data_IF_196328755761
#
_entry.id   IF_196328755761
#
_cell.length_a   1.000
_cell.length_b   1.000
_cell.length_c   1.000
_cell.angle_alpha   90.00
_cell.angle_beta   90.00
_cell.angle_gamma   90.00
#
_symmetry.space_group_name_H-M   'P 1'
#
loop_
_entity.id
_entity.type
_entity.pdbx_description
1 polymer ?
#
# COMPACT_ATOMS: atom_id res chain seq x y z
N UNK A 1 -17.05 -2.35 10.62
CA UNK A 1 -16.33 -2.84 11.53
C UNK A 1 -16.74 -4.21 11.51
N UNK A 2 -18.13 -5.09 11.16
CA UNK A 2 -17.96 -6.04 11.32
C UNK A 2 -17.26 -7.35 10.35
N UNK A 3 -16.43 -6.76 8.95
CA UNK A 3 -15.69 -7.72 8.14
C UNK A 3 -14.22 -7.77 9.04
N UNK A 4 -13.83 -7.06 10.19
CA UNK A 4 -12.23 -7.26 10.54
C UNK A 4 -12.62 -8.02 11.67
N UNK A 5 -13.66 -7.90 12.79
CA UNK A 5 -13.69 -8.89 13.44
C UNK A 5 -14.19 -10.46 12.95
N UNK A 6 -14.84 -10.57 12.01
CA UNK A 6 -14.72 -11.70 11.26
C UNK A 6 -13.90 -12.48 10.78
N UNK A 7 -12.65 -11.81 9.79
CA UNK A 7 -11.44 -12.22 10.01
C UNK A 7 -10.69 -12.54 11.25
N UNK A 8 -10.73 -12.13 12.59
CA UNK A 8 -10.32 -12.41 13.33
C UNK A 8 -10.33 -13.49 13.84
N UNK A 9 -11.92 -13.54 13.68
CA UNK A 9 -12.28 -15.34 14.47
C UNK A 9 -11.91 -16.46 13.23
N UNK A 10 -12.15 -16.08 11.97
CA UNK A 10 -11.49 -17.03 11.03
C UNK A 10 -9.99 -17.18 11.23
N UNK A 11 -9.34 -16.26 11.19
CA UNK A 11 -7.29 -16.24 11.69
C UNK A 11 -6.93 -15.65 12.45
N UNK A 12 -7.50 -15.93 13.77
CA UNK A 12 -6.87 -15.65 14.71
C UNK A 12 -5.48 -15.56 15.20
N UNK A 13 -4.63 -16.09 14.47
CA UNK A 13 -2.87 -15.62 13.99
C UNK A 13 -2.61 -14.89 13.15
N UNK A 14 -3.82 -14.18 12.59
CA UNK A 14 -3.35 -13.31 11.51
C UNK A 14 -2.43 -11.80 12.21
N UNK A 15 -1.58 -11.08 11.51
CA UNK A 15 -0.99 -10.27 11.86
C UNK A 15 -1.69 -9.05 11.04
N UNK A 16 -1.60 -7.85 11.29
CA UNK A 16 -2.30 -6.42 10.94
C UNK A 16 -0.91 -5.63 10.45
N UNK A 17 -0.86 -5.26 9.37
CA UNK A 17 0.43 -3.81 9.08
C UNK A 17 -0.69 -2.97 8.25
N UNK A 18 0.36 -1.43 9.20
CA UNK A 18 -0.60 -0.43 8.03
C UNK A 18 0.77 -0.04 6.76
N UNK A 19 0.22 0.13 5.91
CA UNK A 19 1.07 0.80 4.67
C UNK A 19 0.72 1.75 4.47
N UNK A 20 1.33 2.62 4.18
CA UNK A 20 0.87 3.88 3.54
C UNK A 20 1.80 4.29 2.00
N UNK A 21 1.47 4.33 1.31
CA UNK A 21 1.77 4.33 0.11
C UNK A 21 1.23 5.50 -1.01
N UNK A 22 2.51 6.61 -1.43
CA UNK A 22 2.57 7.56 -2.26
C UNK A 22 2.94 8.06 -3.53
N UNK A 23 2.99 8.72 -4.55
CA UNK A 23 3.14 8.98 -5.34
C UNK A 23 3.79 10.63 -6.00
N UNK A 24 3.99 11.27 -6.92
CA UNK A 24 4.38 12.66 -6.36
C UNK A 24 3.52 13.77 -6.70
N UNK A 25 3.35 14.64 -5.81
CA UNK A 25 1.80 15.44 -5.80
C UNK A 25 1.72 15.71 -7.44
N UNK A 26 0.17 15.94 -7.74
CA UNK A 26 -0.49 15.91 -8.70
C UNK A 26 -0.67 17.48 -9.03
N UNK A 27 -0.29 17.90 -10.15
CA UNK A 27 -0.19 19.36 -10.16
C UNK A 27 -1.56 20.06 -10.73
N UNK A 28 -2.21 19.22 -11.45
CA UNK A 28 -4.00 19.94 -12.18
C UNK A 28 -4.87 18.77 -11.27
N UNK A 29 -6.20 19.05 -11.35
CA UNK A 29 -6.98 17.87 -11.55
C UNK A 29 -7.24 16.78 -12.23
N UNK A 30 -6.66 17.08 -13.76
CA UNK A 30 -6.78 15.54 -14.65
C UNK A 30 -5.62 15.10 -14.79
N UNK A 31 -4.46 15.74 -13.69
CA UNK A 31 -3.49 14.82 -13.33
C UNK A 31 -3.73 14.25 -11.93
N UNK A 32 -4.54 14.88 -11.49
CA UNK A 32 -4.91 13.78 -9.70
C UNK A 32 -5.81 12.93 -10.73
N UNK A 33 -6.99 12.78 -11.59
CA UNK A 33 -7.67 11.65 -11.74
C UNK A 33 -6.81 10.73 -12.65
N UNK A 34 -5.61 10.96 -13.15
CA UNK A 34 -4.66 10.30 -13.92
C UNK A 34 -3.78 9.37 -12.88
N UNK A 35 -3.16 9.88 -11.94
CA UNK A 35 -2.82 9.47 -10.67
C UNK A 35 -2.59 8.43 -9.76
N UNK A 36 -4.61 8.63 -9.74
CA UNK A 36 -5.26 7.89 -8.38
C UNK A 36 -5.71 6.69 -9.87
N UNK A 37 -6.30 6.98 -10.41
CA UNK A 37 -6.08 5.48 -11.70
C UNK A 37 -4.47 4.80 -11.76
N UNK A 38 -3.35 5.16 -11.79
CA UNK A 38 -2.41 4.90 -11.71
C UNK A 38 -1.78 3.66 -10.66
N UNK A 39 -2.14 4.65 -9.29
CA UNK A 39 -2.04 4.13 -7.99
C UNK A 39 -3.06 2.81 -8.18
N UNK A 40 -4.03 3.25 -8.29
CA UNK A 40 -5.17 2.06 -8.15
C UNK A 40 -4.11 0.56 -9.23
N UNK A 41 -4.02 0.91 -10.37
CA UNK A 41 -3.56 -0.02 -10.92
C UNK A 41 -1.96 -0.52 -10.51
N UNK A 42 -1.49 -0.02 -10.14
CA UNK A 42 -0.21 0.00 -8.96
C UNK A 42 -0.21 -1.20 -8.08
N UNK A 43 -1.25 -0.15 -7.39
CA UNK A 43 -1.62 -1.49 -5.98
C UNK A 43 -2.17 -2.55 -6.41
N UNK A 44 -3.00 -2.92 -7.25
CA UNK A 44 -2.86 -4.13 -8.12
C UNK A 44 -1.85 -4.97 -8.45
N UNK A 45 -1.09 -4.45 -8.93
CA UNK A 45 0.60 -5.27 -9.35
C UNK A 45 1.16 -6.03 -7.84
N UNK A 46 1.28 -4.92 -7.14
CA UNK A 46 1.84 -5.04 -5.80
C UNK A 46 1.58 -6.20 -5.40
N UNK A 47 0.12 -6.65 -4.88
CA UNK A 47 -0.54 -7.33 -4.37
C UNK A 47 -0.34 -8.71 -5.23
N UNK A 48 -0.24 -8.72 -5.94
CA UNK A 48 0.28 -9.95 -7.06
C UNK A 48 1.71 -10.49 -7.17
N UNK A 49 3.03 -9.89 -6.92
CA UNK A 49 3.90 -10.01 -6.87
C UNK A 49 4.25 -11.32 -5.24
N UNK A 50 4.92 -12.11 -6.38
CA UNK A 50 4.88 -13.62 -5.73
C UNK A 50 4.83 -13.41 -3.72
N UNK A 51 6.28 -12.61 -3.28
CA UNK A 51 6.10 -12.54 -1.93
C UNK A 51 5.26 -11.91 -0.97
N UNK A 52 4.45 -10.44 -2.03
CA UNK A 52 3.18 -10.28 -1.22
C UNK A 52 1.82 -11.14 -1.49
N UNK A 53 1.93 -11.62 -2.21
CA UNK A 53 1.08 -12.89 -2.50
C UNK A 53 0.55 -13.98 -1.75
N UNK A 54 2.01 -14.38 -1.32
CA UNK A 54 2.54 -15.65 -0.47
C UNK A 54 1.72 -15.36 0.81
N UNK A 55 1.87 -14.02 1.72
CA UNK A 55 2.08 -13.87 2.66
C UNK A 55 0.42 -12.63 3.05
N UNK A 56 -0.52 -12.55 1.81
CA UNK A 56 -1.46 -12.07 2.27
C UNK A 56 -2.94 -12.20 2.70
N UNK A 57 -3.43 -12.43 3.11
CA UNK A 57 -4.71 -13.00 3.46
C UNK A 57 -5.35 -12.16 2.83
N UNK A 58 -5.68 -10.41 3.03
CA UNK A 58 -6.62 -9.54 2.75
C UNK A 58 -6.20 -8.50 3.35
N UNK A 59 -6.63 -7.45 2.47
CA UNK A 59 -6.72 -6.04 2.85
C UNK A 59 -7.69 -5.24 2.75
N UNK A 60 -7.90 -3.89 3.59
CA UNK A 60 -8.55 -2.64 3.30
C UNK A 60 -7.74 -1.51 2.89
N UNK A 61 -8.47 -1.13 1.92
CA UNK A 61 -7.83 0.54 1.36
C UNK A 61 -8.47 1.67 1.29
N UNK A 62 -7.94 2.74 1.42
CA UNK A 62 -9.05 4.46 1.66
C UNK A 62 -7.36 4.86 0.70
N UNK A 63 -8.16 5.86 -0.13
CA UNK A 63 -7.20 6.89 -0.76
C UNK A 63 -7.77 8.36 -0.18
N UNK A 64 -6.66 9.18 0.45
CA UNK A 64 -6.71 10.52 0.74
C UNK A 64 -6.25 10.98 -0.34
N UNK A 65 -6.54 12.43 -0.70
CA UNK A 65 -5.97 13.52 -1.67
C UNK A 65 -6.71 14.95 -0.32
N UNK A 66 -4.95 15.77 -0.14
CA UNK A 66 -5.04 16.46 0.96
C UNK A 66 -4.51 17.88 -0.30
N UNK A 67 -4.83 18.84 0.09
CA UNK A 67 -4.18 20.01 -1.23
C UNK A 67 -3.08 21.28 -0.16
N UNK A 68 -2.02 21.07 -1.14
CA UNK A 68 -1.23 21.97 -0.45
C UNK A 68 -1.42 23.45 -0.74
N UNK A 69 -1.37 24.06 0.56
CA UNK A 69 -1.93 25.69 0.38
C UNK A 69 -1.14 26.85 -0.06
N UNK A 70 0.55 26.35 -0.42
CA UNK A 70 1.29 27.04 -0.47
C UNK A 70 1.27 26.75 -2.70
N UNK A 71 1.02 26.23 -3.02
CA UNK A 71 1.18 25.71 -4.35
C UNK A 71 0.01 25.26 -4.92
N UNK A 72 -1.24 24.88 -4.72
CA UNK A 72 -2.66 24.48 -4.99
C UNK A 72 -2.08 23.13 -5.74
N UNK A 73 -0.71 22.06 -5.50
CA UNK A 73 -0.99 20.83 -5.56
C UNK A 73 -1.57 19.66 -4.40
N UNK A 74 -1.79 18.86 -4.93
CA UNK A 74 -2.88 17.82 -4.75
C UNK A 74 -1.78 16.75 -4.07
N UNK A 75 -1.82 16.18 -2.56
CA UNK A 75 -0.91 15.44 -2.06
C UNK A 75 -1.29 14.14 -2.16
N UNK A 76 -1.53 13.31 -2.96
CA UNK A 76 -2.15 11.64 -3.25
C UNK A 76 -1.38 10.59 -2.22
N UNK A 77 -2.16 9.88 -1.57
CA UNK A 77 -1.59 8.79 -1.20
C UNK A 77 -3.08 7.18 -0.53
N UNK A 78 -2.33 6.46 -0.35
CA UNK A 78 -3.40 5.19 -0.12
C UNK A 78 -2.88 5.09 1.53
N UNK A 79 -3.70 4.48 2.00
CA UNK A 79 -3.70 3.52 3.34
C UNK A 79 -4.33 2.49 3.05
N UNK A 80 -3.35 1.67 3.62
CA UNK A 80 -3.56 0.11 3.24
C UNK A 80 -3.41 -0.84 4.68
N UNK A 81 -4.79 -1.23 5.20
CA UNK A 81 -4.18 -2.16 6.18
C UNK A 81 -4.60 -3.32 5.86
N UNK A 82 -3.40 -3.86 5.64
CA UNK A 82 -3.12 -5.32 5.40
C UNK A 82 -2.90 -6.63 6.59
N UNK A 83 -3.89 -7.58 6.06
CA UNK A 83 -3.91 -9.25 7.36
C UNK A 83 -2.78 -9.96 5.96
N UNK A 84 -1.88 -10.04 7.27
CA UNK A 84 -0.95 -10.93 6.68
C UNK A 84 -1.07 -12.58 7.34
N UNK A 85 -0.33 -13.58 6.97
CA UNK A 85 -0.75 -14.88 7.83
C UNK A 85 0.92 -14.66 8.92
N UNK A 86 0.52 -15.20 9.95
CA UNK A 86 1.19 -15.40 11.20
C UNK A 86 2.84 -15.56 11.04
N UNK A 87 3.36 -16.07 9.67
CA UNK A 87 4.48 -16.36 8.96
C UNK A 87 5.47 -15.24 8.50
N UNK A 88 4.53 -14.14 8.28
CA UNK A 88 4.84 -13.24 7.62
C UNK A 88 6.54 -12.68 8.68
N UNK A 89 6.27 -13.13 9.99
CA UNK A 89 7.49 -12.56 10.80
C UNK A 89 8.46 -13.22 11.23
N UNK A 90 8.58 -14.56 10.32
CA UNK A 90 9.09 -15.67 10.97
C UNK A 90 10.54 -16.13 10.38
N UNK A 91 10.34 -15.60 9.45
CA UNK A 91 11.76 -15.82 8.76
C UNK A 91 11.86 -15.08 7.61
N UNK A 92 13.01 -14.85 7.12
CA UNK A 92 13.72 -13.16 5.96
C UNK A 92 12.68 -14.17 4.55
N UNK A 93 12.28 -15.02 4.19
CA UNK A 93 11.76 -15.26 3.26
C UNK A 93 10.40 -14.56 2.73
N UNK A 94 9.57 -14.73 4.13
CA UNK A 94 8.19 -13.72 4.12
C UNK A 94 8.20 -12.42 4.39
N UNK A 95 9.22 -12.16 5.60
CA UNK A 95 9.40 -10.94 6.03
C UNK A 95 9.66 -9.72 4.47
N UNK A 96 8.82 -8.70 4.68
CA UNK A 96 9.17 -7.56 3.63
C UNK A 96 9.72 -6.44 4.39
N UNK A 97 10.94 -6.33 4.62
CA UNK A 97 11.71 -4.76 5.03
C UNK A 97 10.73 -3.55 4.50
N UNK A 98 11.02 -2.49 5.07
CA UNK A 98 10.30 -0.99 4.54
C UNK A 98 11.14 -1.01 3.07
N UNK A 99 12.37 -1.56 3.57
CA UNK A 99 13.61 -1.00 1.90
C UNK A 99 12.87 -1.72 0.74
N UNK A 100 12.37 -3.17 0.85
CA UNK A 100 11.71 -4.11 -0.42
C UNK A 100 10.19 -3.27 -0.44
N UNK A 101 9.37 -2.71 0.25
CA UNK A 101 8.50 -2.05 0.11
C UNK A 101 8.49 -1.35 -0.91
N UNK A 102 9.19 -0.11 -0.79
CA UNK A 102 10.04 0.98 -1.21
C UNK A 102 9.38 0.19 -2.88
N UNK A 103 10.86 -0.67 -3.07
CA UNK A 103 10.97 -1.15 -4.32
C UNK A 103 10.11 -1.81 -4.78
N UNK A 104 9.11 -2.81 -4.36
CA UNK A 104 8.22 -2.98 -4.79
C UNK A 104 7.22 -1.95 -5.57
N UNK A 105 6.70 -0.88 -4.49
CA UNK A 105 5.80 0.26 -4.78
C UNK A 105 6.96 0.56 -6.08
N UNK A 106 7.78 1.19 -6.08
CA UNK A 106 8.45 1.69 -7.53
C UNK A 106 8.13 1.05 -8.57
N UNK A 107 8.71 -0.22 -8.47
CA UNK A 107 8.66 -1.47 -9.69
C UNK A 107 7.06 -1.47 -9.89
N UNK A 108 5.89 -1.67 -9.09
CA UNK A 108 4.06 -1.72 -9.34
C UNK A 108 3.52 -0.07 -10.06
N UNK A 109 4.20 0.93 -9.66
CA UNK A 109 4.25 2.17 -10.13
C UNK A 109 4.38 2.48 -11.51
N UNK A 110 5.76 1.63 -11.62
CA UNK A 110 6.65 2.04 -13.03
C UNK A 110 7.41 3.16 -13.20
N UNK A 111 7.90 3.94 -12.64
CA UNK A 111 8.59 5.17 -12.07
C UNK A 111 9.71 4.79 -11.66
N UNK A 112 10.80 6.15 -12.69
CA UNK A 112 12.23 6.42 -12.56
C UNK A 112 12.58 7.05 -11.18
N UNK A 113 11.58 7.78 -10.14
CA UNK A 113 11.99 8.44 -8.96
C UNK A 113 11.19 6.86 -7.85
N UNK A 114 12.31 7.28 -6.68
CA UNK A 114 12.19 6.29 -5.95
C UNK A 114 10.62 7.26 -4.80
N UNK A 115 9.74 6.36 -4.96
CA UNK A 115 8.69 6.73 -4.12
C UNK A 115 8.67 6.54 -2.53
N UNK A 116 7.37 7.19 -1.55
CA UNK A 116 7.13 6.87 -0.33
C UNK A 116 6.47 5.58 -0.21
N UNK A 117 6.59 4.47 0.19
CA UNK A 117 6.05 3.39 1.24
C UNK A 117 6.71 3.59 2.57
N UNK A 118 5.65 3.29 3.23
CA UNK A 118 5.63 3.49 4.74
C UNK A 118 5.09 2.16 5.73
N UNK A 119 5.68 1.08 5.95
CA UNK A 119 4.69 -0.14 6.86
C UNK A 119 5.18 0.21 8.30
N UNK A 120 4.44 -0.34 9.05
CA UNK A 120 4.18 -0.50 10.33
C UNK A 120 3.30 -1.84 10.88
N UNK A 121 4.48 -2.38 11.46
CA UNK A 121 3.42 -3.29 12.35
C UNK A 121 2.58 -3.64 13.84
#
# INVERSE_FOLDING_TARGET
>A
QKVIAEVVKEKPKARWLFLTLSTKNSISGEHLDQSLKEMSKAFNKLKMYAKVKKNLVGFMRSTEVTVNKKDGSYNQHMHVLLCVENSYFKNKENYITQVEWVKLWQKALQVDYKPVANIKA
#
